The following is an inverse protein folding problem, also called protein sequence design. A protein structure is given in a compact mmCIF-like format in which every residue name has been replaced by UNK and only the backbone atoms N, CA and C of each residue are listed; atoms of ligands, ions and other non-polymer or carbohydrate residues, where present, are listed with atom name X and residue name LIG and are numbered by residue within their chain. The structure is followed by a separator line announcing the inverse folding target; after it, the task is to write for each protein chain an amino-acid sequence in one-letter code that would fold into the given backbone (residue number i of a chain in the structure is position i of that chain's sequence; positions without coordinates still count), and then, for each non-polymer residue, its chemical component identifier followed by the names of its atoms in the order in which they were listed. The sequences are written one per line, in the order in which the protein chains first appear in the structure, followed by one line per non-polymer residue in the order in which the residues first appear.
data_IF_812582106677
#
_entry.id   IF_812582106677
#
_cell.length_a   1.000
_cell.length_b   1.000
_cell.length_c   1.000
_cell.angle_alpha   90.00
_cell.angle_beta   90.00
_cell.angle_gamma   90.00
#
_symmetry.space_group_name_H-M   'P 1'
#
loop_
_entity.id
_entity.type
_entity.pdbx_description
1 polymer ?
#
# COMPACT_ATOMS: atom_id res chain seq x y z
N UNK A 1 -23.69 5.05 0.71
CA UNK A 1 -24.22 4.78 1.71
C UNK A 1 -23.84 3.40 2.44
N UNK A 2 -24.07 2.38 1.90
CA UNK A 2 -23.19 1.03 2.38
C UNK A 2 -21.97 1.23 2.49
N UNK A 3 -21.09 1.41 1.55
CA UNK A 3 -19.65 1.63 1.83
C UNK A 3 -19.55 2.65 2.84
N UNK A 4 -19.72 3.85 3.12
CA UNK A 4 -19.37 5.03 4.25
C UNK A 4 -19.79 4.51 5.60
N UNK A 5 -20.81 3.90 5.48
CA UNK A 5 -21.25 2.97 7.07
C UNK A 5 -20.37 1.37 7.18
N UNK A 6 -20.21 0.86 6.24
CA UNK A 6 -18.87 0.18 6.95
C UNK A 6 -17.51 0.84 6.96
N UNK A 7 -17.20 1.06 6.24
CA UNK A 7 -15.93 2.33 6.61
C UNK A 7 -15.89 2.98 8.08
N UNK A 8 -17.08 3.40 8.38
CA UNK A 8 -17.43 3.80 9.80
C UNK A 8 -17.31 3.20 11.01
N UNK A 9 -18.05 1.73 10.81
CA UNK A 9 -17.38 1.20 11.69
C UNK A 9 -16.82 0.18 11.54
N UNK A 10 -15.83 -0.16 10.55
CA UNK A 10 -14.62 -0.31 10.22
C UNK A 10 -13.20 0.53 10.96
N UNK A 11 -13.53 1.92 10.81
CA UNK A 11 -12.68 2.57 11.64
C UNK A 11 -13.27 2.85 13.34
N UNK A 12 -14.30 2.56 13.81
CA UNK A 12 -14.45 2.49 15.51
C UNK A 12 -13.89 0.85 15.63
N UNK A 13 -14.06 -0.13 15.12
CA UNK A 13 -13.15 -1.15 15.01
C UNK A 13 -11.71 -1.25 15.27
N UNK A 14 -11.39 -0.57 14.07
CA UNK A 14 -9.16 -0.56 14.19
C UNK A 14 -9.38 0.76 15.73
N UNK A 15 -10.39 1.78 15.94
CA UNK A 15 -9.80 1.96 17.24
C UNK A 15 -9.83 1.59 18.72
N UNK A 16 -10.37 0.41 18.33
CA UNK A 16 -10.90 -0.63 19.83
C UNK A 16 -9.27 -1.72 19.91
N UNK A 17 -8.83 -1.75 18.66
CA UNK A 17 -7.90 -2.54 18.78
C UNK A 17 -6.60 -1.54 18.92
N UNK A 18 -6.73 -0.57 19.44
CA UNK A 18 -5.38 0.92 20.00
C UNK A 18 -5.25 0.35 21.59
N UNK A 19 -3.78 -0.17 21.67
CA UNK A 19 -3.28 -0.26 23.21
C UNK A 19 -3.15 1.37 23.97
N UNK A 20 -3.66 0.94 25.30
CA UNK A 20 -3.66 2.18 25.94
C UNK A 20 -2.30 3.53 26.00
N UNK A 21 -1.17 2.80 25.10
CA UNK A 21 -0.14 3.79 24.92
C UNK A 21 -0.16 4.32 23.66
N UNK A 22 -1.46 4.35 22.69
CA UNK A 22 -1.20 4.52 21.63
C UNK A 22 -0.45 3.67 20.62
N UNK A 23 0.22 2.55 20.67
CA UNK A 23 0.35 2.00 19.58
C UNK A 23 -0.26 0.81 19.29
N UNK A 24 -0.10 0.33 17.99
CA UNK A 24 -0.84 -1.27 17.56
C UNK A 24 0.16 -2.09 17.09
N UNK A 25 -0.16 -3.34 17.77
CA UNK A 25 0.99 -4.28 17.53
C UNK A 25 -0.12 -5.55 16.40
N UNK A 26 0.94 -5.94 15.82
CA UNK A 26 0.76 -7.15 15.06
C UNK A 26 1.50 -8.31 14.61
N UNK A 27 1.15 -9.53 15.29
CA UNK A 27 2.27 -10.48 15.77
C UNK A 27 2.58 -10.21 16.89
N UNK A 28 2.38 -9.45 17.78
CA UNK A 28 3.33 -9.06 19.16
C UNK A 28 4.52 -8.49 18.91
N UNK A 29 4.71 -8.35 17.48
CA UNK A 29 6.53 -7.99 17.10
C UNK A 29 6.50 -6.80 16.63
N UNK A 30 5.88 -6.49 15.25
CA UNK A 30 6.33 -5.38 14.60
C UNK A 30 4.94 -4.46 14.80
N UNK A 31 5.58 -2.90 16.02
CA UNK A 31 4.68 -2.53 16.69
C UNK A 31 4.70 -1.05 15.45
N UNK A 32 5.68 -0.77 15.60
CA UNK A 32 5.96 0.56 14.51
C UNK A 32 5.19 0.46 13.52
N UNK A 33 5.24 -0.87 12.35
CA UNK A 33 4.62 -1.12 11.11
C UNK A 33 3.08 -0.83 11.61
N UNK A 34 2.68 -1.65 12.47
CA UNK A 34 1.58 -1.70 12.78
C UNK A 34 0.82 -0.70 13.14
N UNK A 35 1.08 0.29 13.87
CA UNK A 35 0.90 1.94 14.42
C UNK A 35 1.00 2.54 13.04
N UNK A 36 1.87 2.32 12.32
CA UNK A 36 2.32 3.26 10.72
C UNK A 36 0.67 2.89 10.62
N UNK A 37 0.57 1.73 9.70
CA UNK A 37 -0.63 1.66 8.80
C UNK A 37 -1.88 2.05 9.81
N UNK A 38 -1.98 1.70 10.96
CA UNK A 38 -3.25 2.39 11.55
C UNK A 38 -3.85 3.91 11.18
N UNK A 39 -2.32 4.67 11.98
CA UNK A 39 -2.39 5.66 11.61
C UNK A 39 -2.71 6.21 10.29
N UNK A 40 -1.54 5.76 9.27
CA UNK A 40 -2.42 6.26 7.68
C UNK A 40 -3.27 5.61 7.26
N UNK A 41 -4.50 4.75 7.91
CA UNK A 41 -5.78 4.43 7.63
C UNK A 41 -6.66 5.35 8.02
N UNK A 42 -6.15 5.78 9.33
CA UNK A 42 -6.94 6.46 10.06
C UNK A 42 -7.27 7.95 9.13
N UNK A 43 -5.75 8.72 8.66
CA UNK A 43 -5.93 9.88 8.30
C UNK A 43 -6.20 9.92 6.35
N UNK A 44 -6.03 8.38 5.67
CA UNK A 44 -6.28 8.15 4.55
C UNK A 44 -7.64 8.33 4.01
N UNK A 45 -8.59 7.55 5.54
CA UNK A 45 -10.02 7.33 5.46
C UNK A 45 -10.28 9.19 5.98
N UNK A 46 -9.88 10.37 5.83
CA UNK A 46 -10.48 11.64 5.81
C UNK A 46 -10.38 11.77 7.74
N UNK A 47 -9.61 11.34 8.06
CA UNK A 47 -9.31 11.59 9.82
C UNK A 47 -8.09 12.50 9.83
N UNK A 48 -8.20 13.26 11.18
CA UNK A 48 -7.22 14.92 11.26
C UNK A 48 -6.21 13.76 12.35
N UNK A 49 -4.99 14.70 12.66
CA UNK A 49 -3.72 14.31 13.90
C UNK A 49 -4.19 14.34 14.67
N UNK A 50 -5.49 15.47 15.02
CA UNK A 50 -6.03 15.33 15.92
C UNK A 50 -7.29 15.08 16.88
N UNK A 51 -7.59 13.57 16.30
CA UNK A 51 -8.52 12.60 16.66
C UNK A 51 -7.67 12.08 17.38
N UNK A 52 -8.30 12.05 18.57
CA UNK A 52 -8.03 10.99 19.74
C UNK A 52 -6.77 10.09 19.17
N UNK A 53 -7.76 8.72 18.17
CA UNK A 53 -6.52 7.58 17.86
C UNK A 53 -5.21 8.14 17.04
N UNK A 54 -5.38 8.61 16.66
CA UNK A 54 -4.66 9.31 15.26
C UNK A 54 -3.63 9.98 16.52
N UNK A 55 -3.59 11.16 16.88
CA UNK A 55 -3.32 11.82 17.87
C UNK A 55 -2.11 10.62 18.95
N UNK A 56 -2.61 9.43 19.63
CA UNK A 56 -1.86 8.90 20.49
C UNK A 56 -0.92 7.90 19.59
N UNK A 57 -1.50 7.77 18.02
CA UNK A 57 -0.45 6.43 17.43
C UNK A 57 0.54 7.67 17.05
N UNK A 58 0.47 9.49 16.48
CA UNK A 58 1.52 9.78 15.62
C UNK A 58 2.18 10.05 17.32
N UNK A 59 1.86 10.88 18.30
CA UNK A 59 2.92 10.74 19.31
C UNK A 59 3.59 9.57 19.89
N UNK A 60 3.07 8.49 19.92
CA UNK A 60 3.73 7.34 19.91
C UNK A 60 4.70 6.85 19.43
N UNK A 61 4.60 7.03 17.97
CA UNK A 61 5.72 6.71 16.94
C UNK A 61 6.94 8.48 16.90
N UNK A 62 6.36 9.30 17.48
CA UNK A 62 7.10 9.90 17.64
C UNK A 62 7.92 10.56 19.19
N UNK A 63 7.78 9.54 19.82
CA UNK A 63 8.29 9.21 21.20
C UNK A 63 9.16 8.04 21.25
N UNK A 64 8.61 7.24 20.62
CA UNK A 64 9.44 5.90 21.00
C UNK A 64 10.62 5.86 19.41
N UNK A 65 12.00 5.92 19.67
CA UNK A 65 12.62 5.53 18.63
C UNK A 65 12.90 4.34 17.98
N UNK A 66 12.78 4.21 16.57
CA UNK A 66 12.48 3.11 15.61
C UNK A 66 14.37 2.27 15.96
N UNK A 67 14.11 1.07 16.41
CA UNK A 67 15.35 0.31 16.45
C UNK A 67 15.91 0.13 15.28
N UNK A 68 16.63 1.09 14.51
CA UNK A 68 17.26 1.28 12.72
C UNK A 68 18.01 -0.32 12.88
N UNK A 69 18.01 -1.31 11.82
CA UNK A 69 18.84 -1.97 11.88
C UNK A 69 18.95 -3.20 13.23
N UNK A 70 18.42 -2.91 14.42
CA UNK A 70 18.68 -4.01 15.06
C UNK A 70 17.80 -4.99 15.18
N UNK A 71 16.75 -5.33 14.67
CA UNK A 71 15.92 -5.93 15.10
C UNK A 71 15.84 -7.48 13.85
N UNK A 72 16.32 -6.93 12.87
CA UNK A 72 16.73 -8.16 11.80
C UNK A 72 15.04 -8.75 10.95
N UNK A 73 13.93 -8.98 11.56
CA UNK A 73 12.82 -9.61 10.84
C UNK A 73 11.79 -8.88 9.85
N UNK A 74 11.52 -7.77 10.57
CA UNK A 74 10.36 -7.02 9.44
C UNK A 74 10.85 -5.27 8.99
N UNK A 75 11.77 -4.95 9.37
CA UNK A 75 12.67 -3.74 9.31
C UNK A 75 11.92 -2.62 7.70
N UNK A 76 12.01 -3.57 6.40
CA UNK A 76 11.62 -2.69 5.34
C UNK A 76 10.37 -3.02 5.70
N UNK A 77 9.40 -3.42 6.03
CA UNK A 77 7.96 -3.02 6.44
C UNK A 77 7.63 -2.22 7.45
N UNK A 78 8.29 -2.15 8.43
CA UNK A 78 7.79 -1.16 9.54
C UNK A 78 8.55 0.14 9.01
N UNK A 79 9.54 0.60 8.90
CA UNK A 79 10.00 1.63 8.52
C UNK A 79 9.17 2.07 7.32
N UNK A 80 8.59 1.52 6.15
CA UNK A 80 7.68 2.21 4.65
C UNK A 80 6.55 2.07 5.72
N UNK A 81 5.70 1.67 6.15
CA UNK A 81 4.58 2.03 6.99
C UNK A 81 4.77 3.05 7.76
N UNK A 82 5.89 3.37 8.54
CA UNK A 82 5.78 4.50 9.44
C UNK A 82 6.41 5.56 8.07
N UNK A 83 6.97 5.55 8.00
CA UNK A 83 7.27 6.86 6.35
C UNK A 83 5.88 7.03 5.80
N UNK A 84 5.29 5.79 5.09
CA UNK A 84 3.80 6.38 4.99
C UNK A 84 3.09 7.05 5.88
N UNK A 85 2.83 6.66 6.72
CA UNK A 85 2.03 7.32 8.03
C UNK A 85 2.58 8.67 8.29
N UNK A 86 3.76 9.06 8.37
CA UNK A 86 4.39 11.08 8.46
C UNK A 86 3.98 11.53 7.23
N UNK A 87 3.91 10.97 6.27
CA UNK A 87 3.69 11.77 4.85
C UNK A 87 2.44 12.08 4.48
N UNK A 88 1.30 11.30 5.42
CA UNK A 88 -0.03 11.81 5.95
C UNK A 88 -0.42 12.80 6.80
N UNK A 89 0.68 12.88 7.70
CA UNK A 89 0.31 13.06 9.38
C UNK A 89 0.87 14.75 9.02
N UNK A 90 2.27 14.91 8.46
CA UNK A 90 3.33 16.02 8.55
C UNK A 90 2.29 17.06 7.50
N UNK A 91 1.38 17.29 6.69
CA UNK A 91 0.89 18.52 6.08
C UNK A 91 -0.25 19.06 7.21
N UNK A 92 -0.58 17.91 7.92
CA UNK A 92 -1.42 18.44 8.77
C UNK A 92 -0.87 18.99 10.08
N UNK A 93 0.57 18.93 10.72
CA UNK A 93 1.52 19.40 11.54
C UNK A 93 1.26 20.82 11.49
N UNK A 94 1.37 21.65 12.55
CA UNK A 94 2.12 23.39 12.39
C UNK A 94 3.49 23.67 12.52
N UNK A 95 4.16 24.17 12.03
CA UNK A 95 5.37 24.69 12.41
C UNK A 95 5.62 24.52 13.49
N UNK A 96 6.38 23.16 13.82
CA UNK A 96 6.88 23.12 15.63
C UNK A 96 8.00 22.20 15.51
N UNK A 97 8.44 22.26 16.61
CA UNK A 97 9.54 20.72 17.11
C UNK A 97 9.03 19.50 17.08
N UNK A 98 7.86 19.17 17.00
CA UNK A 98 7.35 17.77 16.92
C UNK A 98 7.09 17.54 15.02
N UNK A 99 6.87 18.59 14.28
CA UNK A 99 6.65 18.63 12.88
C UNK A 99 8.27 18.09 12.59
N UNK A 100 9.49 19.24 12.76
CA UNK A 100 10.94 18.58 12.58
C UNK A 100 10.85 17.43 13.18
N UNK A 101 10.50 17.02 14.11
CA UNK A 101 11.00 15.47 14.23
C UNK A 101 10.43 14.69 13.69
N UNK A 102 9.00 14.75 13.28
CA UNK A 102 8.45 14.12 12.26
C UNK A 102 9.21 13.87 10.82
N UNK A 103 9.68 14.90 10.38
CA UNK A 103 10.54 15.09 9.20
C UNK A 103 11.96 14.59 9.05
N UNK A 104 12.29 14.64 10.04
CA UNK A 104 13.80 13.97 10.77
C UNK A 104 13.27 12.83 10.75
N UNK A 105 12.68 11.46 11.30
CA UNK A 105 11.78 10.50 11.01
C UNK A 105 11.69 9.61 9.57
N UNK A 106 11.06 11.01 9.18
CA UNK A 106 10.45 10.71 7.58
C UNK A 106 12.07 10.15 6.54
N UNK A 107 12.81 11.51 6.64
CA UNK A 107 14.10 11.88 6.37
C UNK A 107 15.51 10.42 6.34
N UNK A 108 15.28 10.19 7.86
CA UNK A 108 16.14 8.67 8.25
C UNK A 108 15.49 7.38 7.85
N UNK A 109 14.24 7.60 7.31
CA UNK A 109 13.08 6.26 6.97
C UNK A 109 14.02 6.19 5.34
N UNK A 110 13.52 7.19 4.38
CA UNK A 110 13.70 7.16 2.99
C UNK A 110 15.73 6.98 3.28
N UNK A 111 16.77 7.29 3.77
CA UNK A 111 17.93 7.13 3.93
C UNK A 111 18.34 5.51 3.97
N UNK A 112 17.37 4.94 5.26
CA UNK A 112 17.71 3.68 5.36
C UNK A 112 16.93 2.90 4.25
N UNK A 113 16.23 3.12 3.91
CA UNK A 113 14.99 2.37 2.45
C UNK A 113 16.28 2.68 1.16
N UNK A 114 16.63 3.56 0.78
CA UNK A 114 18.15 3.96 -0.07
C UNK A 114 19.06 3.28 0.03
N UNK A 115 19.39 3.27 1.56
CA UNK A 115 20.61 2.39 1.96
C UNK A 115 20.50 0.76 1.88
N UNK A 116 19.12 0.26 2.21
CA UNK A 116 18.85 -1.00 1.74
C UNK A 116 18.56 -1.53 0.60
N UNK A 117 18.11 -1.53 -0.60
CA UNK A 117 17.67 -1.29 -1.62
C UNK A 117 18.87 -1.73 -2.47
N UNK A 118 18.59 -3.07 -2.39
CA UNK A 118 19.55 -3.80 -3.52
C UNK A 118 20.23 -3.52 -4.60
N UNK A 119 21.31 -3.39 -4.83
CA UNK A 119 21.98 -3.22 -6.56
C UNK A 119 21.59 -3.50 -7.17
N UNK A 120 20.33 -4.93 -7.56
CA UNK A 120 19.60 -4.87 -8.33
C UNK A 120 18.20 -4.17 -8.75
N UNK A 121 17.87 -3.48 -7.73
CA UNK A 121 16.20 -3.36 -7.20
C UNK A 121 16.07 -3.97 -6.09
N UNK A 122 14.92 -3.73 -5.80
CA UNK A 122 14.32 -4.49 -4.57
C UNK A 122 14.74 -4.29 -3.15
N UNK A 123 13.89 -5.03 -2.68
CA UNK A 123 14.53 -4.94 -0.72
C UNK A 123 13.82 -6.10 -0.15
N UNK A 124 14.59 -6.88 0.42
CA UNK A 124 14.30 -8.13 1.75
C UNK A 124 13.93 -7.38 3.05
N UNK A 125 13.50 -8.57 3.89
CA UNK A 125 13.06 -8.27 5.31
C UNK A 125 14.33 -6.94 6.19
N UNK A 126 15.42 -7.16 5.46
CA UNK A 126 16.67 -6.74 6.19
C UNK A 126 17.65 -5.02 5.56
N UNK A 127 18.60 -4.46 6.08
CA UNK A 127 19.49 -4.13 4.95
C UNK A 127 20.40 -4.31 4.96
N UNK A 128 20.60 -5.90 4.80
CA UNK A 128 21.99 -6.46 4.47
C UNK A 128 20.96 -7.69 3.24
N UNK A 129 20.72 -7.29 2.12
CA UNK A 129 20.51 -7.74 1.12
C UNK A 129 20.93 -8.52 0.69
N UNK A 130 21.33 -10.33 1.03
CA UNK A 130 21.68 -11.11 0.21
C UNK A 130 20.35 -11.57 -0.92
N UNK A 131 19.57 -11.12 -0.85
CA UNK A 131 18.17 -11.41 -1.61
C UNK A 131 17.00 -10.40 -1.61
N UNK A 132 16.24 -10.20 -2.23
CA UNK A 132 15.27 -9.51 -2.26
C UNK A 132 13.59 -10.48 -2.60
N UNK A 133 12.74 -9.57 -2.16
CA UNK A 133 11.35 -10.29 -1.80
C UNK A 133 10.17 -9.36 -2.55
N UNK A 134 9.29 -9.61 -2.90
CA UNK A 134 9.29 -8.25 -4.00
C UNK A 134 7.52 -8.37 -3.12
N UNK A 135 7.40 -8.56 -2.01
CA UNK A 135 6.43 -8.25 -1.17
C UNK A 135 6.96 -7.34 -0.34
N UNK A 136 8.29 -7.16 0.16
CA UNK A 136 8.88 -6.36 0.25
C UNK A 136 9.41 -4.83 -0.11
N UNK A 137 9.89 -5.50 -1.07
CA UNK A 137 10.08 -3.91 -2.41
C UNK A 137 8.93 -3.29 -3.04
N UNK A 138 7.58 -3.85 -2.25
CA UNK A 138 6.08 -3.17 -2.16
C UNK A 138 5.85 -2.34 -1.12
N UNK A 139 6.60 -2.48 -0.48
CA UNK A 139 6.60 -1.23 0.72
C UNK A 139 7.57 -0.49 0.67
N UNK A 140 8.68 -0.95 0.11
CA UNK A 140 9.95 -0.17 0.39
C UNK A 140 9.52 1.12 -0.72
N UNK A 141 9.05 0.76 -1.74
CA UNK A 141 8.61 1.64 -2.85
C UNK A 141 7.63 2.45 -2.80
N UNK A 142 7.05 2.52 -1.34
CA UNK A 142 5.04 2.88 -1.39
C UNK A 142 6.32 3.85 -0.26
N UNK A 143 7.50 3.54 0.88
CA UNK A 143 7.76 4.34 1.97
C UNK A 143 9.08 5.41 1.34
N UNK A 144 9.63 4.96 0.58
CA UNK A 144 10.32 6.19 -0.98
C UNK A 144 9.51 7.18 -1.13
N UNK A 145 7.98 6.73 -1.95
CA UNK A 145 7.57 7.26 -2.55
C UNK A 145 6.45 8.27 -1.82
N UNK A 146 6.34 8.28 -0.56
CA UNK A 146 5.50 8.52 0.62
C UNK A 146 6.37 9.74 1.19
N UNK A 147 7.66 9.41 1.34
CA UNK A 147 9.00 10.51 1.78
C UNK A 147 9.24 11.52 0.61
N UNK A 148 8.96 11.25 -0.90
CA UNK A 148 9.16 12.12 -1.92
C UNK A 148 7.61 12.53 -1.48
N UNK A 149 6.36 12.13 -1.50
CA UNK A 149 5.66 13.34 -1.54
C UNK A 149 5.65 14.31 -0.27
N UNK A 150 6.54 13.96 0.95
CA UNK A 150 6.44 14.59 1.97
C UNK A 150 7.74 16.00 1.75
N UNK A 151 8.45 15.74 0.44
CA UNK A 151 9.41 16.74 -0.13
C UNK A 151 10.57 16.03 0.27
N UNK A 152 11.02 15.01 0.68
CA UNK A 152 12.32 14.04 0.79
C UNK A 152 12.87 14.00 -0.20
N UNK A 153 13.86 14.22 -0.84
CA UNK A 153 15.20 14.23 -2.41
C UNK A 153 15.30 12.79 -2.07
N UNK A 154 14.92 12.00 -3.06
CA UNK A 154 15.35 10.82 -3.29
C UNK A 154 16.01 10.91 -5.08
N UNK A 155 17.36 10.32 -4.90
CA UNK A 155 18.33 10.30 -6.08
C UNK A 155 17.69 9.45 -7.25
N UNK A 156 17.61 10.06 -8.30
CA UNK A 156 17.46 9.10 -9.60
C UNK A 156 17.76 7.52 -10.35
N UNK A 157 18.65 7.05 -9.58
CA UNK A 157 19.06 5.76 -9.61
C UNK A 157 18.58 4.90 -8.55
N UNK A 158 17.82 4.63 -8.18
CA UNK A 158 17.20 4.14 -6.77
C UNK A 158 15.72 3.82 -7.99
N UNK A 159 15.13 4.95 -8.74
CA UNK A 159 14.33 4.16 -8.98
C UNK A 159 14.21 3.81 -10.69
N UNK A 160 15.65 4.29 -11.56
CA UNK A 160 15.69 3.29 -12.34
C UNK A 160 16.06 2.03 -11.87
N UNK A 161 16.93 1.31 -10.96
CA UNK A 161 17.04 0.48 -10.73
C UNK A 161 15.64 -0.64 -10.29
N UNK A 162 14.59 0.16 -9.90
CA UNK A 162 13.59 -0.47 -9.80
C UNK A 162 12.84 -0.47 -11.08
N UNK A 163 12.70 0.15 -11.94
CA UNK A 163 12.09 0.06 -12.94
C UNK A 163 12.87 -1.09 -13.88
N UNK A 164 14.41 -1.60 -13.61
CA UNK A 164 14.46 -2.24 -14.42
C UNK A 164 14.43 -3.72 -13.81
N UNK A 165 14.46 -3.91 -12.49
CA UNK A 165 14.15 -4.82 -11.61
C UNK A 165 12.60 -5.39 -12.30
N UNK A 166 11.64 -4.54 -11.85
CA UNK A 166 10.41 -5.52 -12.30
C UNK A 166 10.01 -5.65 -13.62
N UNK A 167 10.86 -4.86 -14.92
CA UNK A 167 10.50 -5.54 -16.20
C UNK A 167 11.19 -6.61 -15.79
N UNK A 168 12.21 -6.65 -15.72
CA UNK A 168 13.06 -8.37 -15.56
C UNK A 168 13.10 -9.09 -15.01
N UNK A 169 11.63 -9.02 -13.95
CA UNK A 169 11.44 -9.97 -13.03
C UNK A 169 9.98 -10.78 -13.32
N UNK A 170 9.59 -9.69 -14.58
CA UNK A 170 8.32 -10.04 -15.27
C UNK A 170 8.74 -11.78 -15.96
N UNK A 171 7.69 -12.41 -15.53
CA UNK A 171 7.17 -14.15 -16.11
C UNK A 171 6.52 -13.91 -16.94
N UNK A 172 6.95 -14.98 -18.19
CA UNK A 172 6.00 -15.24 -19.22
C UNK A 172 4.55 -14.50 -19.61
N UNK A 173 3.93 -15.08 -18.47
CA UNK A 173 2.48 -15.16 -17.97
C UNK A 173 1.84 -13.62 -17.84
N UNK A 174 3.14 -12.34 -18.05
CA UNK A 174 3.02 -11.41 -17.83
C UNK A 174 2.94 -10.88 -15.95
N UNK A 175 2.75 -12.13 -15.37
CA UNK A 175 2.62 -11.52 -13.67
C UNK A 175 3.80 -11.69 -12.85
N UNK A 176 4.00 -11.71 -11.68
CA UNK A 176 5.28 -11.79 -10.70
C UNK A 176 5.02 -12.43 -9.60
N UNK A 177 6.21 -13.22 -9.38
CA UNK A 177 6.22 -14.17 -8.27
C UNK A 177 6.71 -13.40 -7.11
N UNK A 178 7.16 -14.35 -5.91
CA UNK A 178 7.85 -13.63 -4.84
C UNK A 178 8.79 -13.25 -4.91
N UNK A 179 10.14 -14.27 -6.07
CA UNK A 179 11.25 -14.13 -5.52
C UNK A 179 11.56 -13.85 -7.75
N UNK A 180 12.96 -12.62 -7.54
CA UNK A 180 13.53 -13.41 -9.14
C UNK A 180 15.25 -13.69 -9.16
N UNK A 181 15.30 -14.50 -9.75
CA UNK A 181 16.67 -15.50 -9.57
C UNK A 181 17.79 -14.35 -9.33
N UNK A 182 18.66 -14.66 -8.34
CA UNK A 182 19.42 -13.44 -7.79
C UNK A 182 20.66 -13.15 -8.53
N UNK A 183 21.60 -14.56 -10.01
CA UNK A 183 22.48 -14.16 -10.54
C UNK A 183 22.47 -13.32 -11.22
N UNK A 184 21.02 -13.33 -12.20
CA UNK A 184 20.86 -12.96 -13.39
C UNK A 184 19.65 -12.30 -13.41
N UNK A 185 19.06 -11.84 -12.30
CA UNK A 185 17.73 -11.30 -12.55
C UNK A 185 16.65 -12.09 -12.93
N UNK A 186 16.35 -13.10 -13.57
CA UNK A 186 15.53 -13.75 -14.90
C UNK A 186 14.03 -14.21 -13.67
N UNK A 187 13.37 -13.87 -14.36
CA UNK A 187 11.99 -14.09 -13.58
C UNK A 187 12.12 -15.54 -13.48
N UNK A 188 11.49 -16.65 -12.46
CA UNK A 188 11.33 -17.60 -11.84
C UNK A 188 10.51 -18.03 -11.10
N UNK A 189 9.90 -19.38 -11.29
CA UNK A 189 8.66 -19.38 -10.31
C UNK A 189 7.27 -19.52 -11.04
N UNK A 190 6.53 -19.13 -10.48
CA UNK A 190 4.90 -18.91 -10.65
C UNK A 190 4.43 -17.72 -10.53
N UNK A 191 3.80 -16.76 -11.63
CA UNK A 191 3.12 -15.49 -11.00
C UNK A 191 1.92 -16.22 -9.48
N UNK A 192 2.27 -14.95 -8.61
CA UNK A 192 0.52 -15.64 -7.77
C UNK A 192 0.10 -13.92 -7.96
N UNK A 193 -1.12 -13.82 -7.60
CA UNK A 193 -1.92 -12.81 -7.62
C UNK A 193 -1.86 -11.30 -6.79
N UNK A 194 -1.36 -11.50 -5.82
CA UNK A 194 -0.67 -10.57 -4.50
C UNK A 194 0.91 -9.99 -5.70
N UNK A 195 1.55 -10.79 -5.67
CA UNK A 195 2.78 -10.22 -6.54
C UNK A 195 2.85 -9.88 -7.94
N UNK A 196 1.46 -10.43 -8.14
CA UNK A 196 1.12 -9.45 -9.82
C UNK A 196 1.03 -8.26 -9.59
N UNK A 197 0.05 -7.93 -8.34
CA UNK A 197 -0.65 -6.57 -8.30
C UNK A 197 0.17 -5.60 -7.82
N UNK A 198 1.37 -6.05 -6.83
CA UNK A 198 2.55 -5.66 -6.46
C UNK A 198 3.19 -5.04 -7.48
N UNK A 199 3.75 -5.91 -8.33
CA UNK A 199 4.57 -5.60 -9.66
C UNK A 199 3.82 -4.92 -10.46
N UNK A 200 2.75 -4.60 -11.13
CA UNK A 200 1.83 -3.33 -11.50
C UNK A 200 2.27 -2.27 -10.81
N UNK A 201 2.14 -1.90 -9.48
CA UNK A 201 2.16 -1.28 -8.97
C UNK A 201 3.20 -0.39 -8.54
N UNK A 202 4.30 -1.15 -8.64
CA UNK A 202 5.97 -0.64 -8.51
C UNK A 202 5.92 -0.13 -9.49
N UNK A 203 6.01 -1.04 -10.71
CA UNK A 203 6.39 -0.61 -11.98
C UNK A 203 6.03 0.61 -12.33
N UNK A 204 4.92 1.09 -12.24
CA UNK A 204 3.99 2.06 -12.49
C UNK A 204 4.59 3.37 -11.32
N UNK A 205 4.64 3.11 -9.82
CA UNK A 205 5.31 3.77 -8.65
C UNK A 205 6.77 4.54 -9.39
N UNK A 206 7.42 3.40 -9.78
CA UNK A 206 8.94 3.73 -10.18
C UNK A 206 9.00 4.56 -11.63
N UNK A 207 8.22 4.46 -12.50
CA UNK A 207 7.81 5.39 -13.97
C UNK A 207 7.83 6.34 -13.48
N UNK A 208 6.82 6.53 -12.75
CA UNK A 208 5.94 8.01 -12.48
C UNK A 208 6.96 8.47 -11.32
N UNK A 209 8.17 7.92 -11.11
CA UNK A 209 9.20 9.22 -10.05
C UNK A 209 10.51 9.06 -10.93
N UNK A 210 10.91 8.18 -12.18
CA UNK A 210 11.63 8.41 -12.75
C UNK A 210 12.23 9.73 -13.37
N UNK A 211 12.91 10.17 -14.03
CA UNK A 211 13.58 11.56 -14.43
C UNK A 211 12.51 11.86 -16.15
N UNK A 212 12.38 10.43 -16.56
CA UNK A 212 11.25 10.84 -17.88
C UNK A 212 10.06 10.28 -17.02
N UNK A 213 9.31 11.03 -16.35
CA UNK A 213 8.05 10.84 -15.33
C UNK A 213 7.18 10.39 -17.36
N UNK A 214 6.28 9.79 -16.69
CA UNK A 214 5.13 8.95 -17.25
C UNK A 214 3.88 9.87 -16.80
N UNK A 215 2.80 10.16 -17.25
CA UNK A 215 1.87 10.38 -16.95
C UNK A 215 1.10 9.43 -16.53
N UNK A 216 0.23 9.58 -15.45
CA UNK A 216 -0.85 8.17 -14.78
C UNK A 216 -1.49 7.57 -15.98
N UNK A 217 -2.13 8.45 -16.91
CA UNK A 217 -2.91 7.97 -17.97
C UNK A 217 -1.81 7.17 -19.02
N UNK A 218 -0.53 7.16 -19.16
CA UNK A 218 0.73 6.70 -20.15
C UNK A 218 1.06 5.87 -19.64
N UNK A 219 1.06 5.70 -17.87
CA UNK A 219 1.61 4.28 -17.54
C UNK A 219 1.07 2.78 -17.54
N UNK A 220 -0.24 3.07 -17.96
CA UNK A 220 -1.06 1.76 -17.99
C UNK A 220 -0.88 1.13 -19.45
N UNK A 221 -0.35 2.18 -20.51
CA UNK A 221 -0.11 1.77 -22.06
C UNK A 221 1.58 1.16 -21.99
N UNK A 222 2.41 1.08 -20.84
CA UNK A 222 3.42 0.31 -20.48
C UNK A 222 3.09 -0.80 -21.14
N UNK A 223 4.14 -1.38 -21.73
CA UNK A 223 3.92 -3.12 -22.29
C UNK A 223 4.19 -3.60 -21.32
N UNK A 224 4.50 -3.96 -20.19
CA UNK A 224 4.78 -4.61 -18.76
C UNK A 224 3.77 -4.23 -17.88
N UNK A 225 3.07 -2.96 -17.64
CA UNK A 225 2.17 -2.24 -16.84
C UNK A 225 0.84 -3.31 -17.67
N UNK A 226 0.94 -3.06 -18.60
CA UNK A 226 -0.19 -3.90 -19.61
C UNK A 226 -0.37 -5.24 -19.73
N UNK A 227 0.56 -6.30 -19.69
CA UNK A 227 0.65 -7.66 -19.62
C UNK A 227 0.25 -7.90 -17.91
N UNK A 228 0.89 -6.90 -16.69
CA UNK A 228 0.48 -7.28 -15.24
C UNK A 228 -0.95 -7.23 -15.31
N UNK A 229 -1.26 -5.91 -15.65
CA UNK A 229 -3.02 -6.00 -15.60
C UNK A 229 -3.78 -7.02 -16.38
N UNK A 230 -3.54 -7.47 -17.65
CA UNK A 230 -4.22 -8.64 -18.43
C UNK A 230 -3.80 -9.82 -17.11
N UNK A 231 -2.79 -9.96 -16.41
CA UNK A 231 -2.86 -11.23 -15.74
C UNK A 231 -3.31 -11.05 -14.60
N UNK A 232 -3.11 -9.58 -14.06
CA UNK A 232 -4.13 -9.56 -12.54
C UNK A 232 -5.65 -10.22 -13.03
N UNK A 233 -6.50 -10.12 -14.16
CA UNK A 233 -7.68 -9.90 -14.46
C UNK A 233 -7.98 -11.59 -14.25
N UNK A 234 -6.68 -12.42 -14.99
CA UNK A 234 -6.89 -14.05 -15.38
C UNK A 234 -6.74 -14.68 -13.85
N UNK A 235 -6.09 -13.73 -12.84
CA UNK A 235 -5.68 -14.07 -11.57
C UNK A 235 -6.88 -13.99 -10.44
N UNK A 236 -7.58 -12.83 -10.95
CA UNK A 236 -8.98 -12.75 -10.20
C UNK A 236 -10.03 -13.65 -9.62
N UNK A 237 -10.07 -14.23 -10.91
CA UNK A 237 -11.65 -15.39 -9.98
C UNK A 237 -11.13 -16.49 -9.71
N UNK A 238 -9.51 -16.90 -9.77
CA UNK A 238 -8.99 -17.57 -8.82
C UNK A 238 -8.50 -17.32 -7.08
N UNK A 239 -8.63 -15.93 -7.02
CA UNK A 239 -7.93 -15.50 -5.60
C UNK A 239 -9.14 -15.25 -5.28
N UNK A 240 -10.04 -14.69 -5.83
CA UNK A 240 -11.19 -14.18 -5.38
C UNK A 240 -12.67 -15.01 -5.27
N UNK A 241 -12.67 -16.04 -5.57
CA UNK A 241 -14.20 -16.89 -5.79
C UNK A 241 -14.94 -16.98 -4.67
N UNK A 242 -16.03 -17.19 -5.18
CA UNK A 242 -17.24 -17.37 -3.84
C UNK A 242 -17.01 -18.02 -2.41
N UNK A 243 -16.12 -18.82 -2.65
CA UNK A 243 -16.15 -20.10 -1.72
C UNK A 243 -14.35 -19.81 -1.01
N UNK A 244 -13.62 -19.30 -1.52
CA UNK A 244 -12.35 -18.74 -1.32
C UNK A 244 -12.27 -17.79 0.41
N UNK A 245 -11.09 -17.84 0.87
CA UNK A 245 -11.49 -16.60 2.20
C UNK A 245 -10.60 -15.31 1.51
N UNK A 246 -11.39 -14.42 2.01
CA UNK A 246 -10.96 -12.83 1.73
C UNK A 246 -9.66 -12.48 1.54
N UNK A 247 -8.40 -12.76 0.61
CA UNK A 247 -7.73 -12.26 1.25
C UNK A 247 -7.43 -10.55 1.05
N UNK A 248 -7.17 -9.66 1.80
CA UNK A 248 -7.23 -8.65 2.33
C UNK A 248 -6.07 -7.86 1.89
N UNK A 249 -5.00 -8.37 1.83
CA UNK A 249 -3.52 -8.00 0.72
C UNK A 249 -3.90 -8.05 -0.39
N UNK A 250 -4.42 -9.22 -1.26
CA UNK A 250 -4.79 -8.93 -2.41
C UNK A 250 -5.40 -8.03 -2.46
N UNK A 251 -6.51 -7.61 -2.19
CA UNK A 251 -7.76 -6.24 -2.20
C UNK A 251 -6.56 -5.12 -2.54
N UNK A 252 -6.03 -5.04 -0.97
CA UNK A 252 -5.07 -3.82 -0.89
C UNK A 252 -4.21 -3.55 -2.25
N UNK A 253 -3.40 -4.63 -2.90
CA UNK A 253 -2.74 -4.51 -3.55
C UNK A 253 -3.06 -3.90 -4.98
N UNK A 254 -4.33 -4.75 -5.55
CA UNK A 254 -4.81 -5.11 -6.15
C UNK A 254 -5.55 -2.74 -6.50
N UNK A 255 -6.19 -2.57 -5.64
CA UNK A 255 -6.64 -0.85 -5.36
C UNK A 255 -5.17 -0.47 -5.73
N UNK A 256 -4.44 -0.67 -5.22
CA UNK A 256 -3.04 0.54 -5.64
C UNK A 256 -2.46 0.28 -7.03
N UNK A 257 -2.49 -1.03 -7.73
CA UNK A 257 -2.38 -0.97 -9.32
C UNK A 257 -3.08 -0.35 -9.73
N UNK A 258 -4.66 -0.69 -9.74
CA UNK A 258 -5.16 -0.04 -10.19
C UNK A 258 -5.31 1.77 -9.78
N UNK A 259 -5.28 2.61 -9.29
CA UNK A 259 -5.28 3.69 -8.79
C UNK A 259 -4.79 4.07 -9.55
N UNK A 260 -3.15 3.36 -9.29
CA UNK A 260 -1.50 4.24 -9.62
C UNK A 260 -1.52 4.77 -11.50
N UNK A 261 -2.43 3.35 -11.86
CA UNK A 261 -2.23 3.33 -13.44
C UNK A 261 -3.25 3.98 -14.01
N UNK A 262 -4.08 4.58 -13.40
CA UNK A 262 -5.78 5.06 -13.58
C UNK A 262 -6.90 3.67 -14.41
N UNK A 263 -6.54 2.52 -14.11
CA UNK A 263 -7.12 1.62 -14.33
C UNK A 263 -8.52 1.17 -13.89
N UNK A 264 -9.49 1.49 -14.10
CA UNK A 264 -11.30 1.58 -13.86
C UNK A 264 -11.66 -0.04 -13.76
N UNK A 265 -11.52 -0.61 -15.11
CA UNK A 265 -11.91 -2.21 -15.14
C UNK A 265 -10.73 -2.98 -15.42
N UNK A 266 -10.46 -4.27 -14.84
CA UNK A 266 -9.41 -5.41 -15.60
C UNK A 266 -10.35 -6.00 -16.51
N UNK A 267 -10.19 -5.92 -17.45
CA UNK A 267 -10.89 -6.29 -18.58
C UNK A 267 -12.05 -6.27 -18.47
N UNK A 268 -13.26 -6.71 -18.30
CA UNK A 268 -14.42 -6.40 -17.96
C UNK A 268 -14.95 -6.71 -16.66
N UNK A 269 -14.54 -6.63 -15.84
CA UNK A 269 -13.98 -7.01 -14.29
C UNK A 269 -14.36 -5.29 -13.47
N UNK A 270 -15.10 -4.60 -13.44
CA UNK A 270 -14.77 -3.44 -12.26
C UNK A 270 -14.24 -4.00 -10.88
N UNK A 271 -13.65 -4.20 -10.54
CA UNK A 271 -12.60 -4.84 -9.35
C UNK A 271 -13.03 -4.24 -8.13
N UNK A 272 -13.54 -2.65 -8.18
CA UNK A 272 -13.72 -2.38 -7.32
C UNK A 272 -15.16 -2.37 -6.50
N UNK A 273 -15.99 -2.53 -7.20
CA UNK A 273 -18.02 -3.14 -7.41
C UNK A 273 -17.71 -4.71 -6.86
N UNK A 274 -16.75 -5.53 -7.13
CA UNK A 274 -16.64 -7.17 -6.92
C UNK A 274 -16.11 -7.10 -5.44
N UNK A 275 -14.65 -6.64 -5.30
CA UNK A 275 -14.04 -5.86 -3.70
C UNK A 275 -14.67 -5.54 -2.91
N UNK A 276 -15.37 -4.33 -3.17
CA UNK A 276 -16.22 -4.06 -1.80
C UNK A 276 -17.55 -4.85 -1.57
N UNK A 277 -18.21 -5.39 -2.68
CA UNK A 277 -19.20 -6.20 -2.57
C UNK A 277 -18.54 -7.74 -1.52
N UNK A 278 -17.56 -8.17 -1.76
CA UNK A 278 -17.02 -9.34 -0.75
C UNK A 278 -16.94 -8.79 0.96
N UNK A 279 -16.07 -7.62 0.52
CA UNK A 279 -15.81 -6.80 2.10
C UNK A 279 -17.35 -6.39 2.96
N UNK A 280 -18.39 -5.73 2.08
CA UNK A 280 -19.70 -5.80 2.50
C UNK A 280 -19.91 -6.92 3.71
N UNK A 281 -20.39 -8.42 2.44
CA UNK A 281 -20.71 -9.08 3.03
C UNK A 281 -19.60 -9.79 3.82
N UNK A 282 -18.49 -9.61 4.25
CA UNK A 282 -17.98 -10.20 5.30
C UNK A 282 -17.38 -9.36 6.63
N UNK A 283 -18.37 -8.56 6.57
CA UNK A 283 -18.16 -7.63 8.04
C UNK A 283 -18.95 -7.58 8.94
N UNK A 284 -18.46 -8.16 9.78
CA UNK A 284 -19.60 -8.39 10.92
C UNK A 284 -20.39 -7.29 11.73
N UNK A 285 -21.21 -7.60 12.33
CA UNK A 285 -21.80 -6.31 13.61
C UNK A 285 -21.17 -5.58 13.70
N UNK A 286 -19.75 -5.80 14.21
CA UNK A 286 -19.11 -4.73 15.59
C UNK A 286 -17.91 -4.03 14.30
N UNK A 287 -18.43 -4.33 12.84
CA UNK A 287 -17.65 -3.84 12.36
C UNK A 287 -16.00 -4.65 11.54
N UNK A 288 -15.47 -5.40 12.24
CA UNK A 288 -14.38 -6.20 12.05
C UNK A 288 -14.54 -7.26 10.69
N UNK A 289 -13.49 -7.48 10.09
CA UNK A 289 -13.29 -8.01 8.85
C UNK A 289 -12.26 -9.59 8.89
N UNK A 290 -11.56 -9.26 10.47
CA UNK A 290 -10.77 -10.62 10.41
C UNK A 290 -10.36 -10.52 12.25
N UNK A 291 -9.80 -11.92 12.07
CA UNK A 291 -10.03 -12.53 13.55
C UNK A 291 -8.79 -12.90 13.53
N UNK A 292 -8.13 -13.05 15.10
CA UNK A 292 -6.81 -13.61 15.21
C UNK A 292 -5.43 -12.70 15.15
N UNK A 293 -4.63 -13.29 14.96
CA UNK A 293 -3.23 -12.32 14.98
C UNK A 293 -2.84 -11.16 13.76
N UNK A 294 -3.80 -11.32 12.77
CA UNK A 294 -3.34 -10.63 11.73
C UNK A 294 -4.52 -9.36 11.63
N UNK A 295 -5.39 -9.34 12.68
CA UNK A 295 -6.95 -8.38 13.03
C UNK A 295 -6.40 -7.08 12.38
N UNK A 296 -5.73 -6.48 12.92
CA UNK A 296 -4.74 -4.68 12.40
C UNK A 296 -4.77 -4.94 11.38
N UNK A 297 -3.13 -5.66 10.62
CA UNK A 297 -3.58 -5.28 9.22
C UNK A 297 -4.31 -5.32 8.21
N UNK A 298 -5.37 -6.75 8.60
CA UNK A 298 -6.68 -6.80 7.42
C UNK A 298 -7.52 -6.08 7.35
N UNK A 299 -7.90 -5.14 9.02
CA UNK A 299 -8.71 -4.32 9.16
C UNK A 299 -8.33 -3.21 8.56
N UNK A 300 -7.38 -2.91 8.28
CA UNK A 300 -6.96 -1.58 7.71
C UNK A 300 -6.76 -1.99 6.19
N UNK A 301 -6.07 -3.20 5.86
CA UNK A 301 -6.45 -3.30 4.20
C UNK A 301 -7.29 -2.81 3.88
N UNK A 302 -8.49 -3.78 4.97
CA UNK A 302 -9.84 -3.81 4.04
C UNK A 302 -10.57 -2.08 4.02
N UNK A 303 -10.29 -1.19 4.50
CA UNK A 303 -10.67 -0.04 5.00
C UNK A 303 -9.57 0.58 3.87
N UNK A 304 -8.45 0.68 3.85
CA UNK A 304 -7.42 1.43 2.52
C UNK A 304 -8.23 0.87 1.21
N UNK A 305 -8.74 -0.22 1.11
CA UNK A 305 -9.57 -0.87 -0.53
C UNK A 305 -11.21 0.02 -0.17
N UNK A 306 -11.82 -0.01 0.81
CA UNK A 306 -12.82 0.83 0.27
C UNK A 306 -12.88 2.18 0.18
N UNK A 307 -12.08 2.82 0.96
CA UNK A 307 -11.36 4.24 0.71
C UNK A 307 -10.75 4.79 -0.74
N UNK A 308 -10.38 3.63 -1.21
CA UNK A 308 -9.58 3.78 -2.35
C UNK A 308 -8.13 4.59 -2.24
N UNK A 309 -7.37 4.47 -1.01
CA UNK A 309 -6.52 5.26 -0.28
C UNK A 309 -5.25 5.14 -0.85
N UNK A 310 -4.19 5.65 -1.44
CA UNK A 310 -3.30 5.24 -2.14
C UNK A 310 -2.32 6.73 -2.07
N UNK A 311 -1.02 6.04 -2.39
CA UNK A 311 0.36 7.11 -2.06
C UNK A 311 0.27 7.74 -3.60
N UNK A 312 -0.23 8.96 -3.46
CA UNK A 312 0.13 9.78 -4.78
C UNK A 312 1.04 9.80 -5.83
N UNK A 313 1.15 9.35 -7.02
CA UNK A 313 3.01 9.29 -7.68
C UNK A 313 2.95 10.94 -8.10
N UNK A 314 1.68 12.24 -7.66
CA UNK A 314 2.34 13.36 -8.77
C UNK A 314 2.63 14.17 -7.06
N UNK A 315 4.07 15.21 -7.76
CA UNK A 315 4.40 15.93 -6.54
C UNK A 315 3.44 17.26 -6.76
N UNK A 316 3.42 18.21 -5.66
CA UNK A 316 2.58 19.39 -5.18
C UNK A 316 2.92 20.25 -6.56
N UNK A 317 4.23 20.30 -6.73
CA UNK A 317 5.24 21.59 -7.14
C UNK A 317 4.24 22.29 -8.31
N UNK A 318 3.13 21.18 -9.01
CA UNK A 318 1.89 22.41 -10.13
C UNK A 318 0.47 21.83 -9.71
N UNK A 319 0.34 21.08 -8.55
CA UNK A 319 -1.41 20.98 -8.57
C UNK A 319 -2.24 22.31 -8.26
N UNK A 320 -2.34 22.40 -8.42
CA UNK A 320 -3.77 23.22 -7.76
C UNK A 320 -4.41 22.16 -6.68
N UNK A 321 -4.78 22.49 -5.85
CA UNK A 321 -5.08 21.45 -4.76
C UNK A 321 -6.39 20.90 -5.40
N UNK A 322 -6.02 19.82 -5.48
CA UNK A 322 -6.84 18.50 -6.02
C UNK A 322 -8.42 18.85 -5.08
N UNK A 323 -9.34 19.30 -5.41
CA UNK A 323 -11.01 18.99 -5.18
C UNK A 323 -10.29 17.68 -4.67
N UNK A 324 -11.24 16.83 -3.25
CA UNK A 324 -11.03 15.63 -2.41
C UNK A 324 -12.07 15.28 -4.20
N UNK A 325 -11.11 14.57 -4.70
CA UNK A 325 -12.38 13.81 -5.92
C UNK A 325 -12.27 12.15 -5.03
N UNK A 326 -13.61 12.52 -4.44
CA UNK A 326 -14.25 11.47 -4.17
C UNK A 326 -15.33 11.69 -5.50
N UNK A 327 -15.60 11.11 -6.93
CA UNK A 327 -16.84 10.78 -7.65
C UNK A 327 -17.58 9.93 -6.61
N UNK A 328 -18.46 9.95 -6.31
CA UNK A 328 -19.64 9.64 -5.25
C UNK A 328 -19.61 8.55 -6.77
N UNK A 329 -19.45 6.98 -5.98
CA UNK A 329 -19.75 5.57 -6.54
C UNK A 329 -20.59 5.56 -7.03
N UNK A 330 -20.32 5.16 -8.64
CA UNK A 330 -22.13 5.38 -9.29
C UNK A 330 -22.71 4.20 -8.30
N UNK A 331 -23.92 4.24 -8.54
CA UNK A 331 -25.03 3.74 -8.24
C UNK A 331 -25.10 1.91 -8.09
N UNK A 332 -24.74 1.06 -7.17
CA UNK A 332 -24.75 -0.03 -7.81
C UNK A 332 -25.99 -0.41 -8.60
N UNK A 333 -25.51 -1.07 -9.65
CA UNK A 333 -26.50 -1.66 -10.50
C UNK A 333 -27.12 -2.66 -10.16
N UNK A 334 -28.33 -2.31 -10.81
CA UNK A 334 -29.43 -3.41 -9.67
C UNK A 334 -29.15 -4.81 -9.91
N UNK A 335 -29.09 -5.23 -9.05
CA UNK A 335 -28.73 -6.76 -8.86
C UNK A 335 -29.63 -7.85 -9.95
N UNK A 336 -28.78 -8.44 -10.77
CA UNK A 336 -29.50 -9.82 -11.89
C UNK A 336 -30.30 -10.23 -11.12
N UNK A 337 -31.44 -11.20 -11.23
CA UNK A 337 -32.20 -11.54 -10.62
C UNK A 337 -31.46 -13.07 -10.43
N UNK A 338 -31.00 -13.80 -9.22
CA UNK A 338 -30.16 -15.33 -9.77
C UNK A 338 -31.19 -16.14 -9.93
N UNK A 339 -31.20 -16.80 -11.42
CA UNK A 339 -31.77 -17.83 -11.62
C UNK A 339 -31.02 -18.66 -10.41
N UNK A 340 -32.55 -19.61 -9.68
CA UNK A 340 -32.12 -20.26 -8.43
C UNK A 340 -32.08 -21.95 -9.62
N UNK A 341 -31.13 -22.45 -9.66
CA UNK A 341 -31.13 -23.80 -10.02
C UNK A 341 -30.01 -24.38 -8.77
#
# INVERSE_FOLDING_TARGET
KKVDGAISSGLKALEMMQKPSGRFEWYGRAQYGATGLALYTMLASGGSIHDPPAAKALDWLLKNPFPWGQRGDWDTYEISLVAVALSFAIPQMPLSASRDRAMSLLQRAADWLVSAQWKGGGWSYTSKPETHDHSNSQFGIMGLRAAVNAGVKITTPVWEREVNHWKTAQLKDGGWGYHACYKDQTATGRSTSTMTAAGVMCLAMSLASSPKEKAPEDLAKDANIARGLLAMRSHWDRSMGRSAPINFYLLYSVERACMVTGTRLLGDLDWYVEGSWALLHAQDPDGLWALGQDQVKDQCFALLFLKRAYVPVRTPSNAKPADPVSPAPPPLPPGRPREME
#
